data_IF_895405305738
#
_entry.id   IF_895405305738
#
_cell.length_a   1.000
_cell.length_b   1.000
_cell.length_c   1.000
_cell.angle_alpha   90.00
_cell.angle_beta   90.00
_cell.angle_gamma   90.00
#
_symmetry.space_group_name_H-M   'P 1'
#
loop_
_entity.id
_entity.type
_entity.pdbx_description
1 polymer ?
#
# COMPACT_ATOMS: atom_id res chain seq x y z
N UNK A 1 13.80 10.48 22.00
CA UNK A 1 12.66 9.57 21.67
C UNK A 1 11.87 10.60 20.84
N UNK A 2 11.61 12.06 20.90
CA UNK A 2 11.08 13.00 19.70
C UNK A 2 12.15 12.94 18.49
N UNK A 3 13.14 13.17 18.23
CA UNK A 3 13.67 13.21 16.99
C UNK A 3 13.69 11.97 16.06
N UNK A 4 13.89 10.81 17.22
CA UNK A 4 13.89 9.81 16.81
C UNK A 4 12.43 9.21 16.31
N UNK A 5 11.36 9.51 16.81
CA UNK A 5 10.03 9.53 15.92
C UNK A 5 9.93 10.28 15.06
N UNK A 6 9.95 11.73 14.86
CA UNK A 6 9.84 12.51 13.81
C UNK A 6 10.72 11.97 12.50
N UNK A 7 11.77 11.66 12.83
CA UNK A 7 12.43 10.72 11.69
C UNK A 7 11.87 10.00 11.27
N UNK A 8 11.19 8.92 11.80
CA UNK A 8 10.28 7.72 11.56
C UNK A 8 8.99 8.21 10.83
N UNK A 9 7.91 9.44 11.06
CA UNK A 9 7.61 9.76 10.19
C UNK A 9 7.81 10.28 9.25
N UNK A 10 8.60 11.39 9.50
CA UNK A 10 8.93 11.74 7.69
C UNK A 10 9.05 10.90 6.68
N UNK A 11 9.84 9.45 7.25
CA UNK A 11 10.32 8.62 6.16
C UNK A 11 9.27 7.34 5.84
N UNK A 12 8.01 7.45 6.54
CA UNK A 12 6.97 6.92 6.19
C UNK A 12 6.12 8.18 5.49
N UNK A 13 6.38 9.24 5.94
CA UNK A 13 5.37 10.13 5.16
C UNK A 13 6.36 10.43 2.94
N UNK A 14 7.02 9.82 3.57
CA UNK A 14 8.35 9.85 2.30
C UNK A 14 7.88 9.38 1.33
N UNK A 15 7.54 7.61 2.00
CA UNK A 15 7.52 6.32 1.28
C UNK A 15 5.92 6.44 0.85
N UNK A 16 5.46 6.76 1.78
CA UNK A 16 3.95 7.22 0.87
C UNK A 16 3.86 7.92 -0.41
N UNK A 17 4.32 9.14 -0.52
CA UNK A 17 4.61 10.00 -1.58
C UNK A 17 5.29 9.40 -2.78
N UNK A 18 6.19 8.13 -2.72
CA UNK A 18 6.81 7.63 -3.39
C UNK A 18 5.80 6.68 -3.81
N UNK A 19 5.21 5.82 -2.60
CA UNK A 19 4.27 4.44 -3.43
C UNK A 19 3.60 4.74 -4.58
N UNK A 20 2.88 6.61 -4.17
CA UNK A 20 1.52 7.16 -4.62
C UNK A 20 2.59 7.71 -6.37
N UNK A 21 3.72 8.21 -6.09
CA UNK A 21 4.16 8.40 -7.76
C UNK A 21 4.57 7.18 -8.74
N UNK A 22 5.22 6.16 -8.16
CA UNK A 22 5.22 4.98 -8.65
C UNK A 22 3.82 4.21 -8.72
N UNK A 23 2.70 4.55 -8.43
CA UNK A 23 1.30 4.04 -8.68
C UNK A 23 0.94 4.89 -9.84
N UNK A 24 1.32 5.60 -10.18
CA UNK A 24 1.30 7.08 -11.63
C UNK A 24 1.90 6.20 -12.68
N UNK A 25 3.03 6.17 -12.40
CA UNK A 25 4.06 5.52 -13.55
C UNK A 25 3.75 3.93 -13.85
N UNK A 26 3.36 3.32 -12.67
CA UNK A 26 2.38 2.07 -13.49
C UNK A 26 1.46 2.05 -14.04
N UNK A 27 0.39 2.98 -13.84
CA UNK A 27 -0.71 3.08 -14.36
C UNK A 27 -0.76 3.95 -16.08
N UNK A 28 0.30 4.22 -16.32
CA UNK A 28 0.89 5.23 -17.66
C UNK A 28 1.64 3.85 -17.96
N UNK A 29 2.45 2.83 -17.04
CA UNK A 29 2.87 1.79 -17.94
C UNK A 29 2.08 0.99 -18.83
N UNK A 30 1.14 0.36 -17.58
CA UNK A 30 -0.35 -0.37 -17.84
C UNK A 30 -0.97 0.00 -19.56
N UNK A 31 -1.60 1.57 -19.29
CA UNK A 31 -2.07 1.86 -20.40
C UNK A 31 -1.67 1.96 -21.58
N UNK A 32 -0.05 2.08 -21.99
CA UNK A 32 0.60 2.24 -22.96
C UNK A 32 0.85 0.59 -23.05
N UNK A 33 0.90 -0.45 -22.37
CA UNK A 33 1.67 -1.81 -23.03
C UNK A 33 -0.16 -2.54 -23.51
N UNK A 34 -1.19 -2.24 -22.98
CA UNK A 34 -2.26 -2.58 -22.96
C UNK A 34 -2.38 -3.91 -24.15
N UNK A 35 -2.40 -3.61 -25.06
CA UNK A 35 -2.56 -3.80 -26.28
C UNK A 35 -2.24 -4.91 -27.25
N UNK A 36 -0.27 -4.37 -26.61
CA UNK A 36 0.67 -5.32 -27.38
C UNK A 36 0.80 -6.58 -25.93
N UNK A 37 0.64 -6.41 -24.95
CA UNK A 37 0.99 -7.16 -23.58
C UNK A 37 -0.40 -7.71 -23.36
N UNK A 38 -1.36 -7.60 -24.21
CA UNK A 38 -2.78 -8.22 -23.02
C UNK A 38 -2.46 -9.69 -22.47
N UNK A 39 -2.12 -10.65 -23.37
CA UNK A 39 -2.04 -11.74 -22.77
C UNK A 39 -0.93 -12.14 -22.03
N UNK A 40 -0.15 -11.36 -22.03
CA UNK A 40 1.70 -11.40 -22.19
C UNK A 40 1.67 -11.74 -19.85
N UNK A 41 2.21 -13.21 -19.44
CA UNK A 41 1.93 -13.32 -17.87
C UNK A 41 2.24 -12.01 -16.77
N UNK A 42 3.89 -11.25 -17.25
CA UNK A 42 4.16 -10.18 -16.77
C UNK A 42 3.12 -9.16 -16.73
N UNK A 43 2.08 -9.00 -17.54
CA UNK A 43 1.64 -7.61 -17.61
C UNK A 43 0.23 -8.13 -16.95
N UNK A 44 -0.57 -9.48 -17.05
CA UNK A 44 -1.68 -10.04 -15.92
C UNK A 44 -1.12 -9.61 -14.29
N UNK A 45 0.15 -9.82 -14.40
CA UNK A 45 0.53 -9.48 -13.09
C UNK A 45 0.63 -7.79 -12.85
N UNK A 46 1.26 -7.25 -13.33
CA UNK A 46 1.20 -5.67 -13.24
C UNK A 46 -0.30 -5.24 -12.67
N UNK A 47 -1.12 -6.13 -14.06
CA UNK A 47 -2.78 -5.65 -14.14
C UNK A 47 -3.34 -5.77 -12.42
N UNK A 48 -2.72 -7.08 -11.52
CA UNK A 48 -3.10 -7.16 -10.16
C UNK A 48 -2.41 -6.14 -9.49
N UNK A 49 -1.48 -5.61 -9.36
CA UNK A 49 -0.50 -4.48 -8.89
C UNK A 49 -1.25 -3.14 -9.02
N UNK A 50 -1.48 -3.10 -9.93
CA UNK A 50 -2.60 -1.89 -10.57
C UNK A 50 -3.90 -2.13 -9.91
N UNK A 51 -4.56 -3.40 -9.86
CA UNK A 51 -5.89 -3.29 -8.35
C UNK A 51 -5.74 -3.09 -7.51
N UNK A 52 -4.07 -3.49 -6.80
CA UNK A 52 -4.39 -3.68 -5.32
C UNK A 52 -3.89 -2.06 -4.67
N UNK A 53 -3.19 -1.51 -6.26
CA UNK A 53 -3.36 0.05 -5.68
C UNK A 53 -4.18 0.93 -5.92
N UNK A 54 -5.03 0.97 -6.37
CA UNK A 54 -6.63 1.07 -6.61
C UNK A 54 -7.08 1.27 -5.36
N UNK A 55 -7.27 -0.33 -4.83
CA UNK A 55 -7.67 -0.76 -3.54
C UNK A 55 -7.15 0.12 -2.23
N UNK A 56 -5.74 0.46 -2.50
CA UNK A 56 -4.92 0.93 -1.41
C UNK A 56 -5.42 2.77 -1.66
N UNK A 57 -5.55 3.25 -2.52
CA UNK A 57 -5.89 4.71 -2.73
C UNK A 57 -7.29 4.81 -1.84
N UNK A 58 -8.29 3.84 -2.37
CA UNK A 58 -9.88 3.59 -1.57
C UNK A 58 -9.59 3.70 -0.43
N UNK A 59 -8.87 2.63 0.35
CA UNK A 59 -8.35 2.81 1.71
C UNK A 59 -8.10 3.67 2.34
N UNK A 60 -7.41 5.25 1.68
CA UNK A 60 -7.05 6.51 2.10
C UNK A 60 -5.85 6.17 3.49
N UNK A 61 -4.70 5.65 2.46
CA UNK A 61 -3.60 5.32 3.41
C UNK A 61 -2.78 6.28 4.18
N UNK A 62 -2.76 7.92 3.96
CA UNK A 62 -2.29 8.43 4.43
C UNK A 62 -3.18 9.11 5.41
N UNK A 63 -4.56 8.87 6.05
CA UNK A 63 -5.38 8.73 7.41
C UNK A 63 -5.16 7.97 8.04
N UNK A 64 -5.04 6.68 7.50
CA UNK A 64 -4.69 5.46 7.96
C UNK A 64 -3.52 5.44 8.58
N UNK A 65 -2.43 6.07 8.42
CA UNK A 65 -0.96 5.91 9.09
C UNK A 65 -0.94 7.01 9.55
N UNK A 66 -1.93 8.49 9.39
CA UNK A 66 -1.30 9.66 10.02
C UNK A 66 -2.38 9.11 11.84
N UNK A 67 -3.62 8.70 11.52
CA UNK A 67 -4.44 7.73 12.85
C UNK A 67 -3.09 6.77 13.95
N UNK A 68 -2.27 6.14 13.18
CA UNK A 68 -1.33 5.01 13.96
C UNK A 68 -0.36 5.71 14.51
N UNK A 69 -0.09 7.10 14.13
CA UNK A 69 1.13 7.60 14.16
C UNK A 69 0.66 8.50 15.55
N UNK A 70 -0.47 8.77 15.29
CA UNK A 70 -0.95 9.86 16.42
C UNK A 70 -0.82 8.62 17.59
N UNK A 71 -1.25 7.59 17.27
CA UNK A 71 -1.26 6.33 18.86
C UNK A 71 -0.18 6.08 18.76
N UNK A 72 0.60 6.04 18.05
CA UNK A 72 2.29 5.81 18.61
C UNK A 72 2.84 6.67 19.41
N UNK A 73 2.86 8.10 18.94
CA UNK A 73 3.15 9.04 19.73
C UNK A 73 2.51 9.42 21.12
N UNK A 74 1.93 8.99 21.29
CA UNK A 74 0.84 9.37 22.71
C UNK A 74 1.52 8.23 23.55
N UNK A 75 2.32 9.19 24.79
CA UNK A 75 3.28 8.77 25.83
C UNK A 75 2.36 8.37 27.18
N UNK A 76 1.05 9.01 26.99
CA UNK A 76 0.35 8.90 28.01
C UNK A 76 -0.83 7.64 27.75
N UNK A 77 -0.75 6.75 29.13
CA UNK A 77 -1.49 5.58 28.92
C UNK A 77 -2.70 6.04 28.39
N UNK A 78 -3.51 6.49 29.58
CA UNK A 78 -4.92 6.87 29.57
C UNK A 78 -5.56 7.48 28.09
N UNK A 79 -4.59 8.68 27.20
CA UNK A 79 -5.05 9.22 26.25
C UNK A 79 -4.80 8.06 25.23
N UNK A 80 -3.74 7.33 25.33
CA UNK A 80 -3.56 6.04 24.32
C UNK A 80 -4.38 5.13 24.32
N UNK A 81 -4.50 5.23 25.40
CA UNK A 81 -6.53 3.89 25.28
C UNK A 81 -7.10 4.78 24.49
N UNK A 82 -7.49 5.94 25.18
CA UNK A 82 -8.89 6.63 24.62
C UNK A 82 -8.85 6.68 23.35
N UNK A 83 -7.55 7.15 22.35
CA UNK A 83 -7.42 6.70 21.47
C UNK A 83 -7.56 6.03 20.15
N UNK A 84 -7.00 4.86 20.73
CA UNK A 84 -7.49 3.58 20.38
C UNK A 84 -8.45 2.60 20.54
N UNK A 85 -9.14 3.33 21.60
CA UNK A 85 -11.03 3.30 21.67
C UNK A 85 -11.57 4.01 20.52
N UNK A 86 -11.12 5.22 20.32
CA UNK A 86 -11.66 6.25 19.30
C UNK A 86 -11.56 5.97 18.06
N UNK A 87 -10.65 5.12 17.76
CA UNK A 87 -10.32 4.46 16.29
C UNK A 87 -11.21 3.72 15.96
N UNK A 88 -10.97 2.59 16.95
CA UNK A 88 -11.89 1.08 16.95
C UNK A 88 -13.68 1.44 16.75
N UNK A 89 -13.87 2.50 17.07
CA UNK A 89 -15.29 2.81 17.37
C UNK A 89 -15.75 3.92 16.20
N UNK A 90 -14.32 4.49 15.36
CA UNK A 90 -14.41 5.55 14.26
C UNK A 90 -15.40 4.45 12.95
N UNK A 91 -16.76 4.62 12.50
CA UNK A 91 -17.27 3.92 11.16
C UNK A 91 -16.42 5.12 10.37
N UNK A 92 -15.49 4.77 9.09
CA UNK A 92 -15.03 5.51 8.26
C UNK A 92 -16.81 5.85 6.87
N UNK A 93 -16.64 6.63 6.20
CA UNK A 93 -17.28 7.16 5.12
C UNK A 93 -18.04 6.03 4.27
N UNK A 94 -17.61 4.52 4.33
CA UNK A 94 -18.78 3.64 4.17
C UNK A 94 -18.62 2.41 5.25
N UNK A 95 -19.73 2.51 5.68
CA UNK A 95 -20.17 1.65 7.38
C UNK A 95 -19.52 0.29 7.19
N UNK A 96 -18.79 0.06 6.44
CA UNK A 96 -18.75 -1.41 6.15
C UNK A 96 -17.60 -1.89 6.74
N UNK A 97 -16.62 -1.42 7.12
CA UNK A 97 -15.08 -1.72 7.76
C UNK A 97 -14.98 -0.45 8.66
N UNK A 98 -14.66 -0.51 9.80
CA UNK A 98 -13.50 -0.38 11.21
C UNK A 98 -12.17 0.37 10.70
N UNK A 99 -11.57 0.85 11.72
CA UNK A 99 -10.64 1.26 11.45
C UNK A 99 -9.36 0.19 11.47
N UNK A 100 -9.61 -0.90 12.10
CA UNK A 100 -8.30 -1.88 12.35
C UNK A 100 -8.95 -2.99 10.99
N UNK A 101 -9.81 -3.11 10.45
CA UNK A 101 -10.37 -3.66 9.36
C UNK A 101 -9.89 -3.46 8.19
N UNK A 102 -9.67 -1.83 8.26
CA UNK A 102 -8.75 -1.28 6.90
C UNK A 102 -7.38 -1.54 7.15
N UNK A 103 -6.81 -1.07 8.06
CA UNK A 103 -5.67 -0.94 8.11
C UNK A 103 -5.17 -2.69 8.31
N UNK A 104 -5.83 -4.24 8.85
CA UNK A 104 -5.34 -5.00 7.95
C UNK A 104 -5.43 -5.38 6.50
N UNK A 105 -7.00 -4.64 6.14
CA UNK A 105 -6.60 -5.21 4.88
C UNK A 105 -5.55 -4.50 3.70
N UNK A 106 -5.15 -3.15 4.41
CA UNK A 106 -3.90 -2.31 3.56
C UNK A 106 -2.70 -3.25 4.00
N UNK A 107 -2.32 -4.11 4.99
CA UNK A 107 -1.37 -4.37 4.86
C UNK A 107 -1.23 -6.10 4.08
N UNK A 108 -2.66 -6.69 3.84
CA UNK A 108 -2.57 -7.43 3.58
C UNK A 108 -2.47 -7.10 1.51
N UNK A 109 -2.59 -6.18 1.57
CA UNK A 109 -2.55 -5.45 -0.26
C UNK A 109 -1.16 -5.33 -0.51
N UNK A 110 -0.53 -4.28 0.70
CA UNK A 110 1.11 -4.39 0.18
C UNK A 110 1.64 -5.54 0.54
N UNK A 111 1.35 -6.62 1.05
CA UNK A 111 2.38 -8.20 1.04
C UNK A 111 1.31 -8.69 -0.22
N UNK A 112 0.76 -8.85 -1.20
CA UNK A 112 0.07 -9.45 -1.69
C UNK A 112 0.52 -8.80 -3.35
N UNK A 113 1.18 -7.80 -3.10
CA UNK A 113 1.85 -6.59 -4.22
C UNK A 113 2.93 -7.26 -4.66
N UNK A 114 3.74 -7.84 -3.33
CA UNK A 114 5.36 -8.01 -3.18
C UNK A 114 5.84 -9.30 -4.51
N UNK A 115 5.01 -10.24 -4.46
CA UNK A 115 4.96 -11.73 -5.60
C UNK A 115 4.87 -11.20 -6.98
N UNK A 116 3.86 -10.41 -7.51
CA UNK A 116 3.28 -9.57 -8.17
C UNK A 116 4.24 -9.14 -9.21
N UNK A 117 4.74 -8.00 -8.32
CA UNK A 117 5.97 -7.20 -8.78
C UNK A 117 7.31 -7.84 -9.06
N UNK A 118 7.73 -9.04 -8.27
CA UNK A 118 8.97 -9.65 -8.54
C UNK A 118 8.67 -10.41 -9.33
N UNK A 119 8.17 -11.25 -9.99
CA UNK A 119 7.72 -12.27 -10.97
C UNK A 119 7.44 -11.50 -12.34
N UNK A 120 6.74 -10.26 -12.53
CA UNK A 120 7.05 -9.32 -13.35
C UNK A 120 8.06 -8.57 -13.74
N UNK A 121 8.93 -8.10 -12.58
CA UNK A 121 10.07 -7.77 -12.82
C UNK A 121 11.11 -8.88 -13.31
N UNK A 122 11.12 -10.63 -13.11
CA UNK A 122 12.25 -11.55 -13.57
C UNK A 122 11.31 -11.63 -14.94
N UNK A 123 11.00 -11.38 -15.59
CA UNK A 123 9.79 -11.40 -16.73
C UNK A 123 11.00 -10.44 -18.25
N UNK A 124 12.07 -11.24 -19.23
CA UNK A 124 12.21 -12.71 -19.22
C UNK A 124 13.16 -13.05 -18.93
N UNK A 125 13.50 -12.95 -17.95
CA UNK A 125 14.82 -13.93 -17.28
C UNK A 125 14.56 -15.29 -16.85
N UNK A 126 13.24 -15.83 -16.69
CA UNK A 126 12.82 -17.14 -17.01
C UNK A 126 12.88 -17.89 -18.07
N UNK A 127 12.74 -16.91 -19.48
CA UNK A 127 12.17 -17.77 -21.41
C UNK A 127 13.92 -17.65 -21.48
N UNK A 128 14.77 -16.95 -21.07
CA UNK A 128 15.85 -17.15 -21.69
C UNK A 128 16.74 -18.08 -21.16
N UNK A 129 16.84 -19.01 -20.27
CA UNK A 129 17.52 -19.89 -19.74
C UNK A 129 16.67 -21.58 -20.08
N UNK A 130 15.63 -21.10 -21.18
CA UNK A 130 15.20 -22.22 -21.80
C UNK A 130 15.29 -22.40 -22.73
N UNK A 131 16.43 -21.40 -23.69
CA UNK A 131 16.59 -21.33 -25.41
C UNK A 131 18.02 -21.69 -25.80
N UNK A 132 19.01 -22.02 -24.42
CA UNK A 132 20.08 -22.53 -24.55
C UNK A 132 20.34 -24.33 -24.12
#
# INVERSE_FOLDING_TARGET
>A
MDTEFKTIEASIMSMLGQLQSEGGILQRMVYKNKNQHRRGSYFQRLLKVRRDLRLLQLANLEELVTSCLLVIKEDRPKQKLHLLESLKRRKCHNEKHNFMERLLGVAHLLVEMVEPILKAASYPSASANSLI
#
